data_IF_133795382284
#
_entry.id   IF_133795382284
#
_cell.length_a   1.000
_cell.length_b   1.000
_cell.length_c   1.000
_cell.angle_alpha   90.00
_cell.angle_beta   90.00
_cell.angle_gamma   90.00
#
_symmetry.space_group_name_H-M   'P 1'
#
loop_
_entity.id
_entity.type
_entity.pdbx_description
1 polymer ?
#
# COMPACT_ATOMS: atom_id res chain seq x y z
N UNK A 1 9.60 -12.42 14.71
CA UNK A 1 11.26 -12.74 15.04
C UNK A 1 11.93 -11.82 15.04
N UNK A 2 12.13 -10.71 15.81
CA UNK A 2 13.29 -9.39 15.79
C UNK A 2 14.14 -9.93 16.36
N UNK A 3 15.10 -10.09 15.76
CA UNK A 3 16.54 -10.64 16.09
C UNK A 3 17.13 -9.23 16.51
N UNK A 4 17.48 -9.58 17.78
CA UNK A 4 17.83 -8.18 18.68
C UNK A 4 18.84 -7.30 18.21
N UNK A 5 18.75 -5.69 18.28
CA UNK A 5 19.84 -4.62 18.09
C UNK A 5 21.43 -5.24 19.03
N UNK A 6 22.23 -5.24 17.95
CA UNK A 6 23.77 -5.67 17.86
C UNK A 6 24.25 -7.05 17.97
N UNK A 7 24.54 -7.67 17.02
CA UNK A 7 25.48 -8.67 16.60
C UNK A 7 26.91 -7.57 17.43
N UNK A 8 27.39 -8.55 18.43
CA UNK A 8 28.69 -7.83 19.30
C UNK A 8 29.67 -8.29 18.41
N UNK A 9 30.43 -8.09 17.21
CA UNK A 9 31.20 -8.66 16.77
C UNK A 9 32.94 -8.03 17.65
N UNK A 10 33.73 -9.29 17.94
CA UNK A 10 35.34 -9.09 18.99
C UNK A 10 35.81 -8.83 17.85
N UNK A 11 36.61 -7.87 17.79
CA UNK A 11 38.16 -7.83 16.65
C UNK A 11 39.71 -7.65 17.54
N UNK A 12 40.32 -8.67 17.78
CA UNK A 12 41.72 -8.52 18.12
C UNK A 12 42.55 -7.71 17.10
N UNK A 13 43.09 -6.65 17.84
CA UNK A 13 43.81 -5.99 17.27
C UNK A 13 45.84 -6.54 16.97
N UNK A 14 46.42 -7.01 15.89
CA UNK A 14 47.73 -7.66 15.95
C UNK A 14 48.64 -6.52 15.89
N UNK A 15 49.46 -6.67 16.88
CA UNK A 15 50.72 -5.01 16.67
C UNK A 15 51.48 -5.11 15.28
N UNK A 16 51.90 -3.92 14.66
CA UNK A 16 52.07 -3.97 13.42
C UNK A 16 51.70 -2.43 12.65
N UNK A 17 52.28 -2.36 11.55
CA UNK A 17 51.82 -0.95 10.60
C UNK A 17 50.31 -1.17 10.42
N UNK A 18 50.05 -2.21 9.97
CA UNK A 18 48.69 -2.77 9.96
C UNK A 18 47.27 -2.89 10.94
N UNK A 19 48.02 -2.52 12.19
CA UNK A 19 47.07 -3.31 13.22
C UNK A 19 45.65 -2.61 12.87
N UNK A 20 45.44 -1.28 12.20
CA UNK A 20 43.99 -0.94 12.22
C UNK A 20 43.30 -1.22 10.73
N UNK A 21 43.68 -1.84 10.25
CA UNK A 21 43.37 -2.98 8.36
C UNK A 21 42.21 -3.37 8.61
N UNK A 22 42.57 -4.51 9.67
CA UNK A 22 41.70 -5.47 10.03
C UNK A 22 40.34 -4.84 10.86
N UNK A 23 40.26 -4.09 11.60
CA UNK A 23 39.17 -3.59 12.37
C UNK A 23 38.33 -2.53 10.90
N UNK A 24 39.26 -1.97 10.34
CA UNK A 24 38.72 -0.88 9.08
C UNK A 24 37.86 -1.58 8.45
N UNK A 25 38.42 -2.77 7.91
CA UNK A 25 37.71 -3.39 6.82
C UNK A 25 36.49 -4.24 7.45
N UNK A 26 36.51 -4.79 8.71
CA UNK A 26 35.31 -5.49 9.49
C UNK A 26 34.19 -4.48 9.55
N UNK A 27 34.74 -2.91 10.07
CA UNK A 27 33.71 -1.80 10.49
C UNK A 27 32.66 -1.54 8.35
N UNK A 28 34.09 -1.89 7.76
CA UNK A 28 33.22 -1.03 6.48
C UNK A 28 32.21 -2.23 5.92
N UNK A 29 32.70 -3.68 6.39
CA UNK A 29 31.88 -4.80 5.87
C UNK A 29 30.56 -4.86 6.89
N UNK A 30 30.94 -4.60 8.35
CA UNK A 30 29.05 -4.60 8.93
C UNK A 30 28.45 -3.70 8.72
N UNK A 31 29.55 -2.36 7.98
CA UNK A 31 28.15 -0.90 7.31
C UNK A 31 28.20 -1.25 6.27
N UNK A 32 28.47 -2.39 5.42
CA UNK A 32 27.75 -2.49 3.65
C UNK A 32 26.42 -3.78 4.10
N UNK A 33 26.97 -4.51 4.96
CA UNK A 33 25.84 -5.17 5.39
C UNK A 33 24.95 -4.82 6.12
N UNK A 34 24.95 -4.19 6.74
CA UNK A 34 23.92 -3.31 7.67
C UNK A 34 22.75 -2.48 6.41
N UNK A 35 23.84 -1.38 5.55
CA UNK A 35 22.63 -0.89 4.90
C UNK A 35 22.09 -1.73 4.00
N UNK A 36 22.68 -3.17 3.45
CA UNK A 36 22.08 -3.94 1.73
C UNK A 36 20.95 -4.47 2.90
N UNK A 37 20.64 -4.66 4.20
CA UNK A 37 19.81 -5.16 5.08
C UNK A 37 18.70 -4.20 5.03
N UNK A 38 19.02 -2.64 5.28
CA UNK A 38 18.41 -1.59 5.14
C UNK A 38 17.38 -1.42 3.74
N UNK A 39 18.37 -1.42 2.65
CA UNK A 39 18.14 -1.38 1.21
C UNK A 39 16.61 -2.25 1.29
N UNK A 40 17.23 -4.04 1.52
CA UNK A 40 16.30 -5.03 1.15
C UNK A 40 15.02 -5.17 2.11
N UNK A 41 14.87 -4.14 3.82
CA UNK A 41 13.65 -3.76 3.96
C UNK A 41 13.06 -2.52 3.66
N UNK A 42 13.77 -1.84 2.48
CA UNK A 42 13.13 -0.42 2.13
C UNK A 42 13.31 0.23 3.46
N UNK A 43 13.98 0.43 4.37
CA UNK A 43 14.31 1.20 5.57
C UNK A 43 15.14 2.54 5.37
N UNK A 44 15.77 2.56 4.42
CA UNK A 44 16.96 3.75 3.71
C UNK A 44 15.86 4.69 3.50
N UNK A 45 15.61 5.57 5.01
CA UNK A 45 14.44 6.68 4.85
C UNK A 45 15.75 8.00 4.53
N UNK A 46 14.91 8.78 3.89
CA UNK A 46 15.50 10.30 3.86
C UNK A 46 15.31 11.07 5.05
N UNK A 47 16.34 11.75 4.82
CA UNK A 47 16.62 12.63 6.65
C UNK A 47 15.19 13.27 7.35
N UNK A 48 14.10 13.55 6.44
CA UNK A 48 13.23 14.11 6.36
C UNK A 48 12.44 12.97 7.21
N UNK A 49 11.96 12.02 6.67
CA UNK A 49 11.48 10.51 7.62
C UNK A 49 11.98 10.47 8.45
N UNK A 50 13.34 10.14 8.24
CA UNK A 50 14.25 10.01 9.23
C UNK A 50 13.64 10.31 10.87
N UNK A 51 13.97 11.85 10.52
CA UNK A 51 13.72 12.81 11.88
C UNK A 51 12.33 12.60 11.98
N UNK A 52 11.39 12.41 11.85
CA UNK A 52 9.72 12.44 11.70
C UNK A 52 9.90 11.07 12.54
N UNK A 53 10.13 9.68 11.96
CA UNK A 53 10.12 8.41 12.43
C UNK A 53 11.14 8.10 13.60
N UNK A 54 11.95 9.11 13.72
CA UNK A 54 13.00 8.83 14.95
C UNK A 54 11.81 9.85 16.25
N UNK A 55 11.00 10.81 16.26
CA UNK A 55 10.47 11.54 16.93
C UNK A 55 9.63 10.62 17.44
N UNK A 56 8.28 10.49 16.41
CA UNK A 56 7.65 9.58 16.69
C UNK A 56 7.37 8.04 17.33
N UNK A 57 8.61 7.77 17.23
CA UNK A 57 9.36 5.97 17.75
C UNK A 57 9.86 6.28 18.83
N UNK A 58 10.45 7.72 19.62
CA UNK A 58 10.75 8.09 20.83
C UNK A 58 9.41 8.49 21.67
N UNK A 59 8.53 9.11 21.26
CA UNK A 59 7.10 9.09 21.56
C UNK A 59 6.56 7.58 22.14
N UNK A 60 6.43 7.28 20.97
CA UNK A 60 6.14 5.33 21.48
C UNK A 60 6.60 4.52 22.36
N UNK A 61 8.16 4.73 22.52
CA UNK A 61 8.27 3.97 23.27
C UNK A 61 8.66 4.42 24.80
N UNK A 62 8.03 5.55 24.83
CA UNK A 62 8.02 6.43 26.60
C UNK A 62 6.51 5.67 27.14
N UNK A 63 5.48 4.99 26.15
CA UNK A 63 4.36 4.81 26.57
C UNK A 63 3.74 3.18 26.24
N UNK A 64 4.51 2.62 25.66
CA UNK A 64 4.59 1.44 24.75
C UNK A 64 5.81 0.37 24.51
N UNK A 65 5.59 -1.06 24.97
CA UNK A 65 6.94 -1.47 24.73
C UNK A 65 6.83 -2.63 23.45
N UNK A 66 6.32 -2.43 22.74
CA UNK A 66 5.75 -2.91 21.28
C UNK A 66 6.54 -2.68 20.51
N UNK A 67 6.80 -3.36 19.33
CA UNK A 67 7.60 -2.36 18.12
C UNK A 67 7.41 -1.40 17.62
N UNK A 68 7.99 -0.59 17.08
CA UNK A 68 7.69 0.89 16.66
C UNK A 68 7.34 0.07 14.99
N UNK A 69 6.01 0.60 14.38
CA UNK A 69 5.30 0.61 13.54
C UNK A 69 5.31 1.30 12.56
N UNK A 70 6.53 1.96 11.79
CA UNK A 70 6.66 2.44 10.81
C UNK A 70 5.85 2.81 9.88
N UNK A 71 5.39 2.29 8.99
CA UNK A 71 3.87 2.42 8.00
C UNK A 71 3.06 2.57 8.63
N UNK A 72 2.51 2.19 9.82
CA UNK A 72 1.20 2.60 10.80
C UNK A 72 1.62 4.69 10.74
N UNK A 73 3.44 4.61 11.82
CA UNK A 73 3.38 6.16 12.05
C UNK A 73 3.13 7.21 10.07
N UNK A 74 3.77 6.42 9.89
CA UNK A 74 3.76 6.88 8.02
C UNK A 74 2.00 7.36 7.84
N UNK A 75 1.28 6.92 8.62
CA UNK A 75 -0.09 7.25 7.86
C UNK A 75 -0.92 7.75 8.91
N UNK A 76 -0.32 8.92 10.45
CA UNK A 76 -0.58 9.23 11.45
C UNK A 76 -1.09 10.28 10.95
N UNK A 77 -0.88 11.53 9.91
CA UNK A 77 -1.23 12.36 9.10
C UNK A 77 -2.17 12.04 8.12
N UNK A 78 -2.14 11.05 7.44
CA UNK A 78 -3.08 10.64 6.43
C UNK A 78 -3.58 8.90 6.98
N UNK A 79 -4.60 8.81 7.82
CA UNK A 79 -5.02 7.53 7.87
C UNK A 79 -5.57 7.31 7.04
N UNK A 80 -5.52 6.04 6.84
CA UNK A 80 -6.56 5.37 6.12
C UNK A 80 -8.09 5.33 6.34
N UNK A 81 -9.06 5.47 5.68
CA UNK A 81 -10.08 5.92 5.69
C UNK A 81 -10.79 5.02 6.64
N UNK A 82 -11.56 5.64 7.35
CA UNK A 82 -12.56 4.71 8.86
C UNK A 82 -13.80 3.80 7.79
N UNK A 83 -14.52 4.43 6.50
CA UNK A 83 -15.30 4.04 5.90
C UNK A 83 -15.08 3.13 4.86
N UNK A 84 -13.75 2.85 4.91
CA UNK A 84 -13.22 1.95 3.57
C UNK A 84 -13.73 0.77 3.59
N UNK A 85 -13.56 0.16 4.83
CA UNK A 85 -14.68 -1.42 4.57
C UNK A 85 -15.99 -1.13 4.33
N UNK A 86 -16.64 0.04 4.27
CA UNK A 86 -18.33 -0.28 4.13
C UNK A 86 -17.97 0.90 2.51
N UNK A 87 -17.35 0.79 1.89
CA UNK A 87 -16.86 1.49 0.35
C UNK A 87 -16.34 0.66 -0.59
N UNK A 88 -16.10 -0.41 0.19
CA UNK A 88 -15.52 -1.90 -0.32
C UNK A 88 -16.54 -2.52 -0.66
N UNK A 89 -17.13 -2.92 0.51
CA UNK A 89 -18.52 -3.89 0.86
C UNK A 89 -19.74 -3.35 0.14
N UNK A 90 -20.10 -1.92 -0.39
CA UNK A 90 -20.75 -1.44 -1.73
C UNK A 90 -20.35 -1.63 -2.66
N UNK A 91 -18.92 -1.31 -3.04
CA UNK A 91 -18.40 -1.64 -4.40
C UNK A 91 -18.84 -3.26 -4.88
N UNK A 92 -18.42 -4.20 -3.87
CA UNK A 92 -18.28 -5.57 -4.03
C UNK A 92 -19.97 -6.28 -3.97
N UNK A 93 -20.80 -5.38 -3.53
CA UNK A 93 -22.70 -5.54 -3.79
C UNK A 93 -22.56 -5.51 -5.33
N UNK A 94 -22.35 -4.59 -6.03
CA UNK A 94 -22.36 -4.45 -7.36
C UNK A 94 -21.59 -5.55 -8.55
N UNK A 95 -20.84 -6.68 -8.01
CA UNK A 95 -20.18 -7.60 -8.57
C UNK A 95 -21.02 -8.76 -8.72
N UNK A 96 -21.79 -9.08 -10.13
CA UNK A 96 -22.57 -10.17 -10.31
C UNK A 96 -21.84 -11.74 -10.98
N UNK A 97 -20.63 -11.94 -10.88
CA UNK A 97 -19.86 -12.68 -11.65
C UNK A 97 -18.64 -12.66 -11.06
N UNK A 98 -17.62 -14.26 -11.20
CA UNK A 98 -16.50 -14.56 -11.19
C UNK A 98 -15.80 -13.61 -11.72
N UNK A 99 -15.77 -13.35 -12.87
CA UNK A 99 -15.07 -12.84 -13.67
C UNK A 99 -15.19 -11.51 -13.61
N UNK A 100 -16.04 -10.72 -13.11
CA UNK A 100 -15.97 -9.16 -12.70
C UNK A 100 -15.09 -9.43 -11.40
N UNK A 101 -15.72 -9.89 -10.65
CA UNK A 101 -15.15 -10.14 -9.45
C UNK A 101 -13.43 -9.62 -9.15
N UNK A 102 -12.86 -11.20 -10.30
CA UNK A 102 -11.13 -11.04 -10.44
C UNK A 102 -10.88 -10.42 -11.24
N UNK A 103 -11.37 -9.54 -12.56
CA UNK A 103 -10.63 -9.50 -13.82
C UNK A 103 -10.94 -7.20 -13.69
N UNK A 104 -12.17 -7.70 -12.76
CA UNK A 104 -12.22 -5.92 -12.61
C UNK A 104 -12.17 -5.16 -11.08
N UNK A 105 -13.28 -6.08 -10.09
CA UNK A 105 -12.93 -5.21 -8.55
C UNK A 105 -11.80 -5.89 -7.81
N UNK A 106 -11.15 -6.65 -8.23
CA UNK A 106 -10.29 -6.98 -7.16
C UNK A 106 -8.76 -6.03 -7.91
N UNK A 107 -8.36 -5.82 -9.64
CA UNK A 107 -7.78 -4.78 -9.97
C UNK A 107 -8.35 -2.68 -9.32
N UNK A 108 -9.40 -2.55 -9.49
CA UNK A 108 -9.81 -1.59 -9.23
C UNK A 108 -9.75 -1.29 -7.20
N UNK A 109 -10.01 -2.53 -6.73
CA UNK A 109 -9.93 -1.94 -5.05
C UNK A 109 -7.92 -2.25 -5.01
N UNK A 110 -7.21 -2.83 -5.87
CA UNK A 110 -5.60 -2.92 -5.68
C UNK A 110 -5.35 -1.71 -6.10
N UNK A 111 -5.16 -1.03 -7.41
CA UNK A 111 -5.38 0.27 -8.11
C UNK A 111 -5.41 1.85 -6.88
N UNK A 112 -7.07 1.70 -6.22
CA UNK A 112 -6.96 2.51 -5.62
C UNK A 112 -6.26 2.57 -4.28
N UNK A 113 -6.04 1.53 -3.55
CA UNK A 113 -5.37 0.89 -2.39
C UNK A 113 -3.59 1.47 -2.62
N UNK A 114 -3.59 1.28 -3.94
CA UNK A 114 -2.18 1.77 -4.17
C UNK A 114 -1.81 3.14 -4.13
N UNK A 115 -2.77 3.57 -4.91
CA UNK A 115 -2.89 5.22 -4.85
C UNK A 115 -3.03 5.91 -4.05
N UNK A 116 -4.15 5.44 -3.16
CA UNK A 116 -3.63 5.77 -1.68
C UNK A 116 -2.03 5.76 -0.49
N UNK A 117 -1.45 4.58 -0.60
CA UNK A 117 -0.39 4.16 -0.30
C UNK A 117 0.93 4.86 -0.63
N UNK A 118 1.13 5.57 -1.77
CA UNK A 118 1.72 5.92 -2.16
C UNK A 118 1.54 7.28 -3.27
N UNK A 119 1.39 8.25 -1.92
CA UNK A 119 1.16 9.92 -2.38
C UNK A 119 2.73 10.44 -2.58
N UNK A 120 2.45 11.62 -3.57
CA UNK A 120 3.80 12.28 -3.34
C UNK A 120 4.50 12.60 -2.25
N UNK A 121 5.91 12.45 -2.22
CA UNK A 121 6.72 12.43 -1.20
C UNK A 121 6.54 11.12 -0.32
N UNK A 122 5.87 10.23 -0.36
CA UNK A 122 5.53 9.19 0.48
C UNK A 122 6.66 8.23 0.70
N UNK A 123 7.06 8.20 1.78
CA UNK A 123 8.17 6.84 1.63
C UNK A 123 7.39 5.25 1.26
N UNK A 124 8.35 4.68 -0.09
CA UNK A 124 8.12 3.66 -0.35
C UNK A 124 8.10 2.26 0.47
N UNK A 125 7.68 1.86 1.13
CA UNK A 125 7.61 1.07 1.85
C UNK A 125 8.06 -0.64 1.41
N UNK A 126 7.86 -1.27 1.67
CA UNK A 126 7.65 -2.88 0.37
C UNK A 126 6.30 -3.39 0.64
N UNK A 127 5.65 -3.34 -0.67
CA UNK A 127 4.14 -3.09 -0.71
C UNK A 127 3.56 -4.42 0.23
N UNK A 128 4.16 -5.26 0.06
CA UNK A 128 3.35 -6.75 0.77
C UNK A 128 3.17 -6.16 2.07
N UNK A 129 3.89 -5.44 3.40
CA UNK A 129 4.00 -4.94 4.23
C UNK A 129 3.05 -4.04 4.39
N UNK A 130 3.10 -3.42 3.53
CA UNK A 130 1.74 -2.16 3.51
C UNK A 130 0.93 -2.64 3.45
N UNK A 131 0.21 -3.65 2.58
CA UNK A 131 -0.89 -4.26 2.18
C UNK A 131 -1.38 -4.78 3.62
N UNK A 132 -0.25 -5.96 4.43
CA UNK A 132 -0.48 -6.80 5.22
C UNK A 132 -0.80 -5.60 7.15
N UNK A 133 -0.49 -4.61 6.63
CA UNK A 133 -0.62 -3.50 7.88
C UNK A 133 -1.71 -2.91 7.82
N UNK A 134 -2.03 -2.42 6.64
CA UNK A 134 -2.94 -1.33 6.61
C UNK A 134 -4.26 -1.77 6.24
N UNK A 135 -4.35 -2.82 4.94
CA UNK A 135 -5.87 -3.36 4.15
C UNK A 135 -6.56 -4.61 4.30
N UNK A 136 -5.29 -5.85 4.70
CA UNK A 136 -5.53 -7.46 4.94
C UNK A 136 -6.81 -7.09 5.67
N UNK A 137 -6.90 -6.71 6.78
CA UNK A 137 -8.28 -6.58 7.82
C UNK A 137 -9.61 -6.04 7.65
N UNK A 138 -8.97 -4.96 6.93
CA UNK A 138 -10.70 -4.34 5.97
C UNK A 138 -11.15 -4.95 5.39
N UNK A 139 -10.26 -5.69 3.99
CA UNK A 139 -10.69 -6.46 3.12
C UNK A 139 -11.67 -7.74 3.97
N UNK A 140 -10.86 -7.87 4.89
CA UNK A 140 -11.27 -9.51 5.72
C UNK A 140 -12.61 -9.47 5.83
N UNK A 141 -12.79 -8.28 6.79
CA UNK A 141 -14.34 -7.75 6.88
C UNK A 141 -15.47 -7.00 5.76
N UNK A 142 -14.74 -6.68 4.81
CA UNK A 142 -15.36 -6.46 3.77
C UNK A 142 -16.33 -7.39 2.41
N UNK A 143 -15.18 -8.17 2.63
CA UNK A 143 -15.59 -9.69 1.95
C UNK A 143 -16.49 -10.11 2.69
N UNK A 144 -16.80 -10.30 3.87
CA UNK A 144 -17.83 -10.68 4.66
C UNK A 144 -18.00 -12.80 4.91
N UNK A 145 -18.16 -13.03 3.33
CA UNK A 145 -17.80 -14.77 4.01
C UNK A 145 -16.51 -15.34 3.19
N UNK A 146 -16.36 -16.84 3.88
CA UNK A 146 -15.44 -17.36 3.83
C UNK A 146 -15.57 -18.27 1.99
N UNK A 147 -16.48 -17.28 1.80
CA UNK A 147 -16.87 -17.95 -0.23
C UNK A 147 -18.09 -16.91 -0.47
N UNK A 148 -17.73 -16.39 -1.40
CA UNK A 148 -18.02 -15.46 -2.31
C UNK A 148 -19.29 -16.22 -3.70
N UNK A 149 -20.41 -15.83 -3.49
CA UNK A 149 -21.18 -16.49 -4.38
C UNK A 149 -22.26 -15.24 -4.90
N UNK A 150 -22.52 -15.44 -6.59
CA UNK A 150 -22.72 -14.39 -7.11
C UNK A 150 -24.44 -14.93 -7.53
N UNK A 151 -25.00 -13.86 -8.21
CA UNK A 151 -26.45 -14.29 -8.80
C UNK A 151 -26.54 -14.80 -10.47
N UNK A 152 -25.44 -14.38 -11.00
CA UNK A 152 -25.66 -14.84 -12.26
C UNK A 152 -24.44 -15.62 -12.76
N UNK A 153 -23.83 -16.47 -11.22
CA UNK A 153 -23.01 -17.85 -11.65
C UNK A 153 -23.11 -18.54 -10.62
N UNK A 154 -23.06 -20.44 -11.16
CA UNK A 154 -22.67 -20.90 -10.23
C UNK A 154 -21.49 -20.94 -9.47
N UNK A 155 -20.53 -20.92 -10.07
CA UNK A 155 -19.34 -20.57 -9.70
C UNK A 155 -19.10 -19.89 -8.08
N UNK A 156 -18.58 -20.28 -7.38
CA UNK A 156 -17.92 -19.72 -6.20
C UNK A 156 -16.12 -19.47 -6.34
N UNK A 157 -15.85 -18.32 -5.61
CA UNK A 157 -14.96 -17.93 -5.29
C UNK A 157 -14.22 -17.23 -3.87
N UNK A 158 -13.32 -18.27 -3.63
CA UNK A 158 -12.72 -18.26 -1.65
C UNK A 158 -12.41 -17.09 -1.63
N UNK A 159 -12.76 -16.59 -0.67
CA UNK A 159 -11.99 -14.99 -0.27
C UNK A 159 -10.72 -15.17 0.22
N UNK A 160 -10.21 -16.15 0.29
CA UNK A 160 -8.32 -16.26 0.25
C UNK A 160 -8.02 -16.13 -1.44
N UNK A 161 -8.36 -16.62 -2.04
CA UNK A 161 -8.42 -15.91 -3.50
C UNK A 161 -8.11 -14.93 -4.18
N UNK A 162 -9.85 -14.20 -3.99
CA UNK A 162 -9.86 -12.54 -4.01
C UNK A 162 -8.89 -11.85 -3.16
N UNK A 163 -8.59 -12.07 -1.90
CA UNK A 163 -7.70 -11.15 -1.38
C UNK A 163 -6.15 -11.59 -1.92
N UNK A 164 -5.96 -13.18 -2.25
CA UNK A 164 -4.67 -12.90 -3.38
C UNK A 164 -4.67 -12.39 -4.17
N UNK A 165 -5.31 -11.95 -5.22
CA UNK A 165 -6.02 -11.45 -6.37
C UNK A 165 -5.52 -9.78 -5.95
N UNK A 166 -6.46 -9.47 -5.24
CA UNK A 166 -6.21 -8.25 -4.85
C UNK A 166 -4.52 -7.83 -4.73
N UNK A 167 -4.36 -8.56 -3.13
CA UNK A 167 -2.46 -8.13 -3.12
C UNK A 167 -1.61 -8.39 -4.11
N UNK A 168 -1.86 -9.63 -5.29
CA UNK A 168 -0.89 -9.37 -6.56
C UNK A 168 -1.21 -8.24 -7.45
N UNK A 169 -1.93 -7.64 -7.54
CA UNK A 169 -2.58 -6.55 -8.22
C UNK A 169 -1.69 -5.45 -8.06
N UNK A 170 -1.86 -5.32 -6.03
CA UNK A 170 -1.24 -3.99 -5.83
C UNK A 170 0.16 -4.00 -5.63
N UNK A 171 0.75 -5.29 -5.60
CA UNK A 171 2.01 -5.73 -5.44
C UNK A 171 2.55 -5.00 -6.63
N UNK A 172 2.20 -5.53 -8.15
CA UNK A 172 2.63 -5.23 -9.02
C UNK A 172 2.52 -3.50 -9.53
N UNK A 173 1.03 -2.81 -9.05
CA UNK A 173 0.82 -1.61 -9.06
C UNK A 173 1.48 -0.89 -8.42
N UNK A 174 2.40 -1.32 -7.31
CA UNK A 174 3.31 -0.46 -6.21
C UNK A 174 4.24 -0.37 -6.62
N UNK A 175 5.22 -1.31 -6.70
CA UNK A 175 6.28 -2.10 -7.69
C UNK A 175 6.95 -0.97 -9.38
N UNK A 176 5.40 -1.19 -10.11
CA UNK A 176 5.61 0.42 -11.07
C UNK A 176 6.07 1.45 -10.71
N UNK A 177 5.35 1.93 -9.92
CA UNK A 177 5.67 2.91 -8.63
C UNK A 177 7.08 3.26 -8.51
N UNK A 178 7.37 2.94 -7.70
CA UNK A 178 8.56 2.44 -7.19
C UNK A 178 10.04 2.18 -7.67
N UNK A 179 9.53 1.85 -8.80
CA UNK A 179 10.50 1.31 -10.25
C UNK A 179 10.60 3.08 -11.22
N UNK A 180 9.58 3.88 -10.65
CA UNK A 180 9.44 4.91 -11.31
C UNK A 180 8.66 4.92 -12.89
N UNK A 181 8.08 4.07 -12.74
CA UNK A 181 7.91 3.24 -14.24
C UNK A 181 6.55 4.68 -14.75
N UNK A 182 5.68 4.38 -14.01
CA UNK A 182 4.52 5.22 -13.74
C UNK A 182 4.27 5.78 -12.20
N UNK A 183 3.52 6.88 -11.99
CA UNK A 183 3.28 7.26 -10.98
C UNK A 183 2.02 6.28 -10.47
N UNK A 184 1.51 5.83 -9.21
CA UNK A 184 0.62 5.62 -8.65
C UNK A 184 -0.82 6.14 -9.77
N UNK A 185 -1.06 7.37 -9.77
CA UNK A 185 -2.35 7.77 -10.19
C UNK A 185 -2.13 7.68 -11.36
N UNK A 186 -1.24 7.41 -12.33
CA UNK A 186 -1.17 7.08 -13.47
C UNK A 186 -1.65 5.95 -13.70
N UNK A 187 -1.03 5.15 -12.95
CA UNK A 187 -1.42 3.60 -13.18
C UNK A 187 -2.86 3.32 -12.73
N UNK A 188 -3.28 4.32 -11.87
CA UNK A 188 -4.54 4.30 -11.55
C UNK A 188 -5.66 4.51 -12.43
N UNK A 189 -5.86 5.72 -13.09
CA UNK A 189 -6.15 6.16 -14.69
C UNK A 189 -6.27 5.28 -15.51
N UNK A 190 -5.22 4.71 -15.78
CA UNK A 190 -5.15 3.48 -16.67
C UNK A 190 -5.92 2.53 -16.46
N UNK A 191 -5.96 1.91 -15.37
CA UNK A 191 -6.05 0.92 -14.95
C UNK A 191 -7.90 0.94 -14.89
N UNK A 192 -8.72 2.50 -14.46
CA UNK A 192 -9.90 2.67 -14.76
C UNK A 192 -9.98 2.76 -15.88
N UNK A 193 -9.39 3.02 -17.26
CA UNK A 193 -9.83 3.03 -18.21
C UNK A 193 -9.48 2.04 -19.46
N UNK A 194 -9.08 0.90 -18.70
CA UNK A 194 -8.80 0.02 -19.04
C UNK A 194 -10.22 -1.32 -19.11
N UNK A 195 -11.30 -0.66 -18.34
CA UNK A 195 -12.53 -0.92 -17.56
C UNK A 195 -13.53 -0.16 -18.05
N UNK A 196 -13.74 0.58 -18.92
CA UNK A 196 -14.66 1.45 -19.16
C UNK A 196 -15.87 0.88 -19.43
N UNK A 197 -16.20 -0.47 -20.39
CA UNK A 197 -17.06 -1.05 -19.68
C UNK A 197 -17.90 -1.84 -18.90
N UNK A 198 -17.65 -2.46 -18.33
CA UNK A 198 -17.85 -2.18 -16.97
C UNK A 198 -18.16 -1.23 -15.86
N UNK A 199 -17.70 -0.33 -16.13
CA UNK A 199 -18.24 1.20 -15.34
C UNK A 199 -19.41 1.46 -15.94
N UNK A 200 -20.05 1.19 -16.76
CA UNK A 200 -21.71 1.47 -16.85
C UNK A 200 -22.63 0.69 -16.41
N UNK A 201 -22.16 -0.13 -15.69
CA UNK A 201 -23.25 -0.71 -14.62
C UNK A 201 -22.80 -0.66 -13.46
N UNK A 202 -22.20 0.26 -12.88
CA UNK A 202 -21.71 0.43 -11.71
C UNK A 202 -21.66 1.67 -10.97
N UNK A 203 -22.63 2.48 -10.26
CA UNK A 203 -22.87 3.49 -10.13
C UNK A 203 -23.23 3.81 -8.61
N UNK A 204 -22.79 4.59 -7.61
CA UNK A 204 -23.36 5.28 -6.52
C UNK A 204 -23.71 6.30 -6.09
N UNK A 205 -24.27 6.82 -5.33
CA UNK A 205 -24.22 8.22 -4.81
C UNK A 205 -23.74 8.74 -3.52
N UNK A 206 -23.18 7.69 -2.87
CA UNK A 206 -22.67 7.78 -1.74
C UNK A 206 -20.91 7.72 -1.61
N UNK A 207 -20.34 6.55 -2.66
CA UNK A 207 -19.29 6.09 -2.91
C UNK A 207 -18.75 6.69 -4.46
N UNK A 208 -17.46 6.76 -4.27
CA UNK A 208 -16.59 7.03 -5.69
C UNK A 208 -16.27 5.58 -5.54
N UNK A 209 -16.17 4.54 -6.30
CA UNK A 209 -16.04 3.46 -6.70
C UNK A 209 -14.79 3.49 -7.09
N UNK A 210 -14.00 4.63 -8.28
CA UNK A 210 -13.38 4.71 -8.14
C UNK A 210 -11.61 4.85 -7.61
N UNK A 211 -11.98 5.86 -6.54
CA UNK A 211 -11.20 5.98 -5.44
C UNK A 211 -11.55 5.05 -4.07
N UNK A 212 -12.83 4.29 -4.02
CA UNK A 212 -13.37 3.68 -2.72
C UNK A 212 -13.35 4.71 -1.64
N UNK A 213 -13.49 6.17 -1.87
CA UNK A 213 -14.00 7.18 -1.05
C UNK A 213 -15.24 7.86 -0.96
N UNK A 214 -15.42 8.18 0.14
CA UNK A 214 -16.78 8.85 0.18
C UNK A 214 -16.67 10.39 -0.85
N UNK A 215 -17.94 10.44 -1.46
CA UNK A 215 -18.00 11.63 -2.04
C UNK A 215 -17.33 13.24 -2.30
N UNK A 216 -16.13 13.64 -2.41
CA UNK A 216 -15.85 14.84 -2.54
C UNK A 216 -17.25 15.87 -2.26
N UNK A 217 -16.78 16.99 -0.67
CA UNK A 217 -18.35 17.84 -0.84
C UNK A 217 -18.25 18.53 -1.58
N UNK A 218 -17.66 18.61 -2.67
CA UNK A 218 -17.04 19.75 -3.63
C UNK A 218 -17.70 18.89 -5.40
N UNK A 219 -18.97 18.81 -6.19
CA UNK A 219 -19.47 18.39 -6.98
C UNK A 219 -18.70 19.15 -8.38
N UNK A 220 -17.89 18.56 -8.55
CA UNK A 220 -17.50 19.08 -10.40
C UNK A 220 -18.27 18.24 -11.04
N UNK A 221 -19.41 19.18 -11.39
CA UNK A 221 -20.54 18.17 -12.86
C UNK A 221 -19.90 17.91 -13.96
N UNK A 222 -20.16 16.97 -14.24
CA UNK A 222 -19.55 16.57 -15.58
C UNK A 222 -20.56 17.30 -16.93
N UNK A 223 -19.92 18.36 -17.49
CA UNK A 223 -20.39 19.16 -18.38
C UNK A 223 -20.79 18.31 -19.44
N UNK A 224 -22.21 17.93 -19.78
CA UNK A 224 -23.14 17.02 -21.06
C UNK A 224 -22.10 16.95 -22.07
N UNK A 225 -22.11 15.93 -22.99
CA UNK A 225 -21.87 15.63 -24.26
C UNK A 225 -21.29 14.54 -25.26
N UNK A 226 -20.15 14.19 -24.45
CA UNK A 226 -18.82 13.12 -24.58
C UNK A 226 -18.51 12.27 -23.27
N UNK A 227 -18.93 10.88 -24.05
CA UNK A 227 -18.84 9.79 -22.41
C UNK A 227 -17.00 9.94 -22.50
N UNK A 228 -16.35 10.77 -22.09
CA UNK A 228 -15.83 11.42 -21.55
C UNK A 228 -15.49 11.26 -19.83
N UNK A 229 -15.00 10.67 -19.54
CA UNK A 229 -14.86 10.19 -18.00
C UNK A 229 -13.63 11.51 -17.48
N UNK A 230 -14.65 12.90 -17.10
CA UNK A 230 -13.25 13.87 -16.91
C UNK A 230 -13.21 13.87 -15.20
N UNK A 231 -12.76 12.30 -14.61
CA UNK A 231 -11.42 12.47 -13.26
C UNK A 231 -10.78 13.93 -13.47
N UNK A 232 -11.03 15.05 -13.81
CA UNK A 232 -10.32 16.26 -13.21
C UNK A 232 -10.99 17.08 -12.16
N UNK A 233 -9.93 16.43 -10.76
CA UNK A 233 -10.85 16.91 -9.69
C UNK A 233 -10.30 16.51 -8.24
N UNK A 234 -9.96 14.60 -8.46
CA UNK A 234 -9.55 13.83 -7.20
C UNK A 234 -8.22 14.41 -7.26
N UNK A 235 -7.70 15.07 -5.93
CA UNK A 235 -6.27 15.65 -5.86
C UNK A 235 -5.97 16.98 -5.64
N UNK A 236 -6.59 17.87 -4.74
CA UNK A 236 -5.91 19.07 -4.16
C UNK A 236 -5.95 18.61 -2.50
N UNK A 237 -4.65 18.25 -2.39
CA UNK A 237 -3.73 17.84 -1.33
C UNK A 237 -4.42 17.56 0.40
#
# INVERSE_FOLDING_TARGET
>A
MFDYVSAIDIVQLTPGRSRFDQLKNRLLASSDEARANKENARALFSITHFAAFLNDACAHFCKHQEPFDFIKSSRKDNPVSSDLEQHISRFLGYIKSPEQLMGFAAPIVASSLALDSYPPDAHYFPPSRVFQTLYVDILTKASKNGVMSFPESRDVVLRSGFLSKIKACFEDFSEQSIREIKSTAAIHYGNLAQHELEWLDVYSNETCFASLTGKPDSIIRPTNGSGKLLMQGMYVW
#
